data_IF_731122870077
#
_entry.id   IF_731122870077
#
_cell.length_a   1.000
_cell.length_b   1.000
_cell.length_c   1.000
_cell.angle_alpha   90.00
_cell.angle_beta   90.00
_cell.angle_gamma   90.00
#
_symmetry.space_group_name_H-M   'P 1'
#
loop_
_entity.id
_entity.type
_entity.pdbx_description
1 polymer ?
#
# COMPACT_ATOMS: atom_id res chain seq x y z
N UNK A 1 -12.51 10.33 -14.09
CA UNK A 1 -11.29 9.06 -13.61
C UNK A 1 -10.97 8.22 -12.70
N UNK A 2 -10.53 9.45 -11.60
CA UNK A 2 -10.28 9.50 -10.40
C UNK A 2 -11.38 8.99 -9.36
N UNK A 3 -12.71 9.51 -9.72
CA UNK A 3 -13.84 9.38 -8.98
C UNK A 3 -14.41 7.98 -9.33
N UNK A 4 -14.49 7.87 -10.12
CA UNK A 4 -14.72 6.44 -10.55
C UNK A 4 -13.37 5.38 -10.44
N UNK A 5 -12.62 5.62 -10.66
CA UNK A 5 -11.60 4.66 -9.67
C UNK A 5 -11.66 4.47 -8.20
N UNK A 6 -11.89 5.84 -7.29
CA UNK A 6 -11.98 5.78 -5.80
C UNK A 6 -13.58 4.80 -5.64
N UNK A 7 -14.50 5.14 -6.43
CA UNK A 7 -15.82 4.17 -6.12
C UNK A 7 -15.02 2.77 -6.56
N UNK A 8 -14.35 2.30 -7.62
CA UNK A 8 -13.41 0.98 -7.72
C UNK A 8 -13.30 0.27 -6.43
N UNK A 9 -11.66 0.72 -6.30
CA UNK A 9 -11.21 0.15 -5.08
C UNK A 9 -11.53 0.55 -4.08
N UNK A 10 -12.77 1.52 -3.35
CA UNK A 10 -13.43 1.73 -2.35
C UNK A 10 -14.63 0.69 -2.15
N UNK A 11 -14.95 -0.23 -3.54
CA UNK A 11 -15.84 -1.04 -3.66
C UNK A 11 -15.23 -2.36 -3.31
N UNK A 12 -14.09 -2.84 -3.80
CA UNK A 12 -12.81 -3.75 -3.95
C UNK A 12 -12.62 -3.80 -2.70
N UNK A 13 -11.82 -2.87 -1.37
CA UNK A 13 -11.59 -2.64 -0.15
C UNK A 13 -13.12 -3.33 0.49
N UNK A 14 -14.28 -2.83 0.43
CA UNK A 14 -15.64 -3.36 0.74
C UNK A 14 -15.84 -4.84 0.68
N UNK A 15 -15.90 -5.46 -0.58
CA UNK A 15 -16.13 -6.51 -0.51
C UNK A 15 -14.81 -7.35 -0.33
N UNK A 16 -13.72 -6.56 0.56
CA UNK A 16 -12.65 -7.53 0.96
C UNK A 16 -13.01 -7.92 2.33
N UNK A 17 -13.75 -6.69 3.32
CA UNK A 17 -14.21 -6.79 4.37
C UNK A 17 -15.87 -7.17 5.06
N UNK A 18 -16.18 -7.39 3.61
CA UNK A 18 -17.73 -7.90 4.25
C UNK A 18 -18.09 -9.31 3.72
N UNK A 19 -18.20 -10.53 4.65
CA UNK A 19 -18.32 -11.94 4.20
C UNK A 19 -19.13 -12.13 3.07
N UNK A 20 -19.99 -11.03 2.83
CA UNK A 20 -21.09 -11.71 1.74
C UNK A 20 -21.43 -10.64 0.49
N UNK A 21 -19.85 -9.75 -0.27
CA UNK A 21 -20.53 -8.72 -0.25
C UNK A 21 -20.09 -9.30 -2.25
N UNK A 22 -20.66 -9.21 -3.03
CA UNK A 22 -20.73 -10.04 -4.34
C UNK A 22 -19.94 -9.09 -5.39
N UNK A 23 -18.16 -9.75 -5.71
CA UNK A 23 -17.74 -8.84 -6.86
C UNK A 23 -18.35 -8.66 -8.05
N UNK A 24 -18.46 -7.17 -7.83
CA UNK A 24 -18.73 -6.49 -9.62
C UNK A 24 -17.79 -6.46 -10.56
N UNK A 25 -17.59 -7.64 -11.39
CA UNK A 25 -16.38 -7.32 -11.85
C UNK A 25 -17.35 -6.49 -13.42
N UNK A 26 -18.05 -6.27 -13.94
CA UNK A 26 -18.32 -5.57 -14.52
C UNK A 26 -18.30 -3.83 -14.41
N UNK A 27 -18.93 -3.53 -13.21
CA UNK A 27 -18.58 -2.68 -12.90
C UNK A 27 -17.07 -1.90 -12.73
N UNK A 28 -16.07 -2.62 -12.51
CA UNK A 28 -14.97 -1.93 -12.46
C UNK A 28 -14.52 -1.66 -13.94
N UNK A 29 -14.68 -2.85 -14.97
CA UNK A 29 -14.38 -2.89 -16.09
C UNK A 29 -14.74 -1.72 -17.07
N UNK A 30 -15.90 -1.20 -16.87
CA UNK A 30 -16.69 0.28 -17.17
C UNK A 30 -15.95 0.97 -17.31
N UNK A 31 -15.32 1.22 -15.72
CA UNK A 31 -14.96 2.25 -15.45
C UNK A 31 -13.68 2.47 -16.19
N UNK A 32 -12.82 1.24 -16.82
CA UNK A 32 -11.19 1.68 -17.06
C UNK A 32 -11.36 2.18 -18.71
N UNK A 33 -12.17 2.43 -19.47
CA UNK A 33 -12.22 2.90 -20.72
C UNK A 33 -11.14 4.07 -21.01
N UNK A 34 -10.41 4.07 -21.65
CA UNK A 34 -9.72 5.20 -22.25
C UNK A 34 -10.22 6.46 -22.15
N UNK A 35 -10.04 7.16 -21.83
CA UNK A 35 -10.10 8.84 -22.81
C UNK A 35 -8.68 9.34 -23.84
N UNK A 36 -9.56 9.44 -25.07
CA UNK A 36 -8.55 9.75 -26.25
C UNK A 36 -7.40 11.10 -25.45
N UNK A 37 -6.39 10.09 -26.52
CA UNK A 37 -4.90 10.80 -25.90
C UNK A 37 -4.28 10.58 -27.60
N UNK A 38 -2.92 10.88 -27.53
CA UNK A 38 -1.92 10.56 -28.65
C UNK A 38 -2.03 9.30 -29.14
N UNK A 39 -1.61 8.69 -30.25
CA UNK A 39 -1.43 7.63 -30.73
C UNK A 39 -1.02 6.56 -29.70
N UNK A 40 0.63 7.01 -29.69
CA UNK A 40 1.63 5.83 -28.44
C UNK A 40 1.16 5.90 -27.41
N UNK A 41 0.59 7.26 -26.44
CA UNK A 41 -0.14 7.03 -25.60
C UNK A 41 -1.01 6.11 -25.08
N UNK A 42 -2.25 5.55 -26.05
CA UNK A 42 -3.44 5.18 -26.46
C UNK A 42 -2.68 3.82 -26.34
N UNK A 43 -2.23 3.51 -27.23
CA UNK A 43 -0.89 1.94 -27.13
C UNK A 43 -1.06 1.30 -26.19
N UNK A 44 -0.05 2.08 -25.41
CA UNK A 44 0.60 2.00 -23.98
C UNK A 44 -0.74 2.00 -23.05
N UNK A 45 -1.57 2.79 -22.96
CA UNK A 45 -3.03 2.93 -22.43
C UNK A 45 -3.79 1.19 -22.31
N UNK A 46 -4.00 1.01 -23.60
CA UNK A 46 -4.48 -0.16 -23.94
C UNK A 46 -3.69 -1.23 -23.43
N UNK A 47 -2.53 -1.36 -23.53
CA UNK A 47 -1.60 -2.82 -22.77
C UNK A 47 -1.74 -2.79 -21.34
N UNK A 48 -1.47 -1.67 -20.44
CA UNK A 48 -2.15 -1.34 -19.26
C UNK A 48 -3.47 -2.22 -18.67
N UNK A 49 -4.14 -1.99 -19.44
CA UNK A 49 -6.11 -2.25 -19.36
C UNK A 49 -6.01 -3.86 -19.69
N UNK A 50 -4.84 -4.39 -20.67
CA UNK A 50 -4.80 -5.52 -20.80
C UNK A 50 -4.43 -6.78 -19.75
N UNK A 51 -3.09 -5.85 -19.16
CA UNK A 51 -2.31 -6.54 -18.02
C UNK A 51 -3.47 -6.26 -16.65
N UNK A 52 -4.33 -5.17 -16.30
CA UNK A 52 -4.76 -5.39 -15.34
C UNK A 52 -6.02 -6.48 -15.35
N UNK A 53 -6.63 -6.72 -16.51
CA UNK A 53 -7.65 -7.65 -17.17
C UNK A 53 -6.89 -9.17 -16.56
N UNK A 54 -5.64 -9.13 -16.86
CA UNK A 54 -5.32 -10.49 -16.89
C UNK A 54 -4.31 -11.23 -15.45
N UNK A 55 -4.52 -9.87 -14.36
CA UNK A 55 -4.31 -10.04 -13.13
C UNK A 55 -5.54 -10.14 -12.73
N UNK A 56 -6.55 -9.73 -12.94
CA UNK A 56 -8.31 -9.84 -12.55
C UNK A 56 -8.28 -11.42 -12.51
N UNK A 57 -8.54 -12.01 -13.94
CA UNK A 57 -8.19 -13.06 -13.70
C UNK A 57 -7.28 -14.32 -13.39
N UNK A 58 -6.24 -14.20 -12.86
CA UNK A 58 -5.50 -14.31 -12.26
C UNK A 58 -6.13 -14.55 -10.68
N UNK A 59 -6.72 -13.38 -10.01
CA UNK A 59 -6.70 -13.07 -8.82
C UNK A 59 -8.31 -14.50 -9.06
N UNK A 60 -9.04 -14.32 -10.10
CA UNK A 60 -10.75 -15.21 -10.26
C UNK A 60 -10.47 -16.80 -10.27
N UNK A 61 -9.49 -16.69 -11.21
CA UNK A 61 -8.48 -18.23 -11.01
C UNK A 61 -8.60 -18.83 -9.45
N UNK A 62 -7.23 -17.89 -8.95
CA UNK A 62 -7.07 -17.93 -7.72
C UNK A 62 -8.26 -18.46 -6.83
N UNK A 63 -9.11 -17.53 -6.53
CA UNK A 63 -9.93 -17.44 -5.89
C UNK A 63 -10.92 -19.03 -5.90
N UNK A 64 -11.27 -19.63 -6.70
CA UNK A 64 -12.02 -20.59 -7.30
C UNK A 64 -10.82 -22.02 -6.78
N UNK A 65 -9.47 -21.83 -6.91
CA UNK A 65 -8.30 -22.46 -6.73
C UNK A 65 -8.84 -23.03 -5.17
N UNK A 66 -8.58 -21.78 -4.44
CA UNK A 66 -8.75 -21.88 -3.15
C UNK A 66 -10.09 -22.94 -2.48
N UNK A 67 -11.50 -22.21 -3.04
CA UNK A 67 -12.24 -23.31 -3.12
C UNK A 67 -12.10 -24.31 -3.09
N UNK A 68 -11.47 -24.59 -3.96
CA UNK A 68 -11.73 -25.85 -4.72
C UNK A 68 -10.64 -27.06 -3.78
N UNK A 69 -9.25 -26.77 -3.87
CA UNK A 69 -8.29 -27.25 -3.17
C UNK A 69 -8.14 -26.57 -1.84
N UNK A 70 -7.93 -25.90 -0.94
CA UNK A 70 -7.73 -24.97 0.00
C UNK A 70 -6.13 -24.86 -0.02
N UNK A 71 -5.71 -24.73 -1.47
CA UNK A 71 -4.53 -23.75 -0.95
C UNK A 71 -4.30 -22.56 -2.42
N UNK A 72 -3.41 -21.76 -1.91
CA UNK A 72 -3.02 -20.92 -2.90
C UNK A 72 -1.54 -21.13 -3.06
N UNK A 73 -1.11 -20.55 -4.62
CA UNK A 73 -0.26 -20.65 -5.47
C UNK A 73 0.70 -21.81 -6.11
N UNK A 74 1.74 -21.72 -6.00
CA UNK A 74 2.41 -23.31 -7.10
C UNK A 74 3.36 -23.53 -5.64
N UNK A 75 3.23 -24.50 -5.43
CA UNK A 75 3.90 -25.77 -4.79
C UNK A 75 5.52 -25.87 -5.62
N UNK A 76 6.62 -25.83 -4.71
CA UNK A 76 8.01 -25.75 -5.36
C UNK A 76 8.75 -24.88 -6.09
N UNK A 77 7.73 -23.50 -6.41
CA UNK A 77 8.11 -22.19 -7.23
C UNK A 77 8.27 -21.50 -6.08
N UNK A 78 7.49 -21.48 -5.04
CA UNK A 78 7.21 -19.99 -3.93
C UNK A 78 7.85 -21.23 -2.81
N UNK A 79 8.25 -20.12 -1.39
CA UNK A 79 8.67 -20.07 -0.30
C UNK A 79 6.87 -21.05 0.37
N UNK A 80 6.89 -21.99 0.78
CA UNK A 80 5.78 -22.57 2.21
C UNK A 80 5.34 -21.98 2.88
N UNK A 81 3.95 -21.66 3.15
CA UNK A 81 3.73 -20.79 4.26
C UNK A 81 2.39 -22.02 5.02
N UNK A 82 3.02 -22.53 6.34
CA UNK A 82 1.78 -23.10 6.90
C UNK A 82 1.49 -22.59 8.06
N UNK A 83 0.10 -23.44 8.54
CA UNK A 83 -0.13 -22.97 10.13
C UNK A 83 0.26 -24.09 11.41
N UNK A 84 0.80 -23.81 12.19
CA UNK A 84 1.37 -24.56 13.03
C UNK A 84 0.17 -24.34 14.42
N UNK A 85 -0.93 -25.23 14.33
CA UNK A 85 -1.61 -24.97 15.87
C UNK A 85 -0.67 -25.37 16.90
N UNK A 86 0.04 -25.72 17.11
CA UNK A 86 0.91 -25.63 18.85
C UNK A 86 1.39 -24.88 19.30
N UNK A 87 1.70 -23.89 17.84
CA UNK A 87 2.82 -21.93 18.13
C UNK A 87 1.34 -20.95 17.84
N UNK A 88 0.61 -21.31 17.33
CA UNK A 88 -0.59 -20.78 17.06
C UNK A 88 -0.95 -19.86 15.89
N UNK A 89 0.63 -20.34 14.75
CA UNK A 89 1.19 -18.94 14.41
C UNK A 89 1.30 -19.51 12.94
N UNK A 90 1.85 -18.83 11.66
CA UNK A 90 1.99 -18.59 10.53
C UNK A 90 3.70 -19.40 10.22
N UNK A 91 4.31 -20.07 9.90
CA UNK A 91 5.33 -20.69 9.70
C UNK A 91 5.45 -20.49 7.97
N UNK A 92 6.95 -19.99 7.85
CA UNK A 92 7.19 -19.68 6.60
C UNK A 92 9.18 -20.66 6.15
N UNK A 93 8.64 -21.68 5.34
CA UNK A 93 9.42 -22.45 5.02
C UNK A 93 10.57 -21.91 3.94
N UNK A 94 11.67 -21.83 4.38
CA UNK A 94 13.22 -21.59 3.59
C UNK A 94 13.76 -22.74 2.39
N UNK A 95 14.34 -22.42 1.72
CA UNK A 95 15.20 -24.26 0.83
C UNK A 95 15.53 -24.62 1.70
N UNK A 96 16.24 -24.54 2.60
CA UNK A 96 17.23 -24.88 3.95
C UNK A 96 16.10 -26.00 5.09
N UNK A 97 14.72 -25.83 4.86
CA UNK A 97 13.72 -26.40 5.95
C UNK A 97 13.73 -25.54 6.79
N UNK A 98 14.79 -24.59 7.15
CA UNK A 98 14.27 -23.50 8.56
C UNK A 98 12.73 -22.98 8.15
N UNK A 99 12.51 -23.13 9.12
CA UNK A 99 11.01 -22.17 9.52
C UNK A 99 10.89 -20.95 9.92
N UNK A 100 10.61 -20.20 9.80
CA UNK A 100 10.56 -18.75 10.59
C UNK A 100 9.45 -18.58 10.72
N UNK A 101 9.26 -18.03 12.12
CA UNK A 101 7.54 -17.35 12.41
C UNK A 101 7.38 -16.55 11.72
N UNK A 102 5.98 -16.14 10.93
CA UNK A 102 5.45 -14.77 10.14
C UNK A 102 4.28 -14.26 10.94
N UNK A 103 3.97 -12.78 11.12
CA UNK A 103 2.90 -12.15 11.31
C UNK A 103 1.85 -12.51 9.89
N UNK A 104 0.40 -12.25 10.32
CA UNK A 104 -0.61 -12.77 9.10
C UNK A 104 -0.18 -10.94 8.62
N UNK A 105 0.21 -9.67 9.02
CA UNK A 105 1.15 -8.80 8.58
C UNK A 105 2.01 -8.62 7.58
N UNK A 106 2.82 -9.16 8.08
CA UNK A 106 3.83 -9.53 7.40
C UNK A 106 3.82 -10.64 5.75
N UNK A 107 2.82 -11.63 5.82
CA UNK A 107 2.81 -12.71 4.84
C UNK A 107 1.66 -11.19 3.61
N UNK A 108 0.90 -10.43 4.56
CA UNK A 108 -0.11 -9.70 3.13
C UNK A 108 0.58 -8.74 2.82
N UNK A 109 1.95 -7.74 3.18
CA UNK A 109 2.36 -6.70 3.03
C UNK A 109 3.78 -7.18 1.91
N UNK A 110 3.86 -8.38 2.30
CA UNK A 110 5.11 -9.02 1.03
C UNK A 110 5.04 -9.09 -0.37
N UNK A 111 3.51 -8.66 -0.75
CA UNK A 111 3.32 -8.74 -2.12
C UNK A 111 3.54 -7.08 -2.67
N UNK A 112 3.50 -6.35 -1.56
CA UNK A 112 4.50 -5.38 -2.11
C UNK A 112 6.03 -4.75 -2.37
N UNK A 113 6.91 -5.70 -2.05
CA UNK A 113 7.95 -6.32 -2.08
C UNK A 113 8.12 -7.43 -3.49
N UNK A 114 7.38 -7.84 -4.14
CA UNK A 114 6.86 -8.59 -5.44
C UNK A 114 7.46 -10.01 -4.80
N UNK A 115 7.19 -10.54 -2.98
CA UNK A 115 7.29 -12.07 -2.56
C UNK A 115 5.95 -12.34 -2.88
N UNK A 116 6.30 -14.20 -2.97
CA UNK A 116 4.90 -14.57 -3.26
C UNK A 116 5.15 -16.09 -2.59
N UNK A 117 4.60 -16.47 -1.84
CA UNK A 117 4.23 -17.46 -0.87
C UNK A 117 2.89 -18.54 -1.79
N UNK A 118 3.58 -20.03 -1.24
CA UNK A 118 2.63 -21.09 -1.42
C UNK A 118 1.42 -21.34 -0.28
N UNK A 119 0.64 -21.16 0.23
CA UNK A 119 -0.27 -21.21 1.48
C UNK A 119 -0.88 -22.50 1.05
N UNK A 120 -0.20 -23.36 1.96
CA UNK A 120 -1.11 -24.84 2.14
C UNK A 120 -2.26 -24.93 2.96
N UNK A 121 -3.03 -26.25 3.08
CA UNK A 121 -4.38 -26.58 3.27
C UNK A 121 -4.49 -26.39 4.61
N UNK A 122 -3.49 -25.99 5.43
CA UNK A 122 -3.31 -25.86 7.13
C UNK A 122 -3.74 -23.83 7.41
N UNK A 123 -3.03 -23.56 6.37
CA UNK A 123 -3.41 -22.04 6.58
C UNK A 123 -4.90 -21.54 6.56
N UNK A 124 -5.68 -20.75 7.82
CA UNK A 124 -6.95 -19.95 7.78
C UNK A 124 -7.41 -19.83 6.05
N UNK A 125 -8.39 -19.63 5.97
CA UNK A 125 -9.50 -19.37 4.53
C UNK A 125 -8.94 -18.30 4.37
N UNK A 126 -9.13 -17.46 5.47
CA UNK A 126 -9.34 -16.02 5.26
C UNK A 126 -8.29 -14.98 5.42
N UNK A 127 -7.18 -15.68 6.07
CA UNK A 127 -5.76 -15.54 5.59
C UNK A 127 -5.39 -15.44 3.98
N UNK A 128 -5.79 -16.93 3.40
CA UNK A 128 -5.27 -16.90 2.37
C UNK A 128 -5.83 -16.61 1.43
N UNK A 129 -7.37 -15.88 1.69
CA UNK A 129 -7.89 -14.73 0.35
C UNK A 129 -7.61 -13.28 0.70
N UNK A 130 -6.91 -13.15 1.04
CA UNK A 130 -7.03 -11.39 2.24
C UNK A 130 -5.08 -11.70 1.26
N UNK A 131 -4.79 -12.80 1.40
CA UNK A 131 -2.97 -12.53 0.71
C UNK A 131 -3.29 -12.43 -0.19
N UNK A 132 -4.61 -13.58 -1.30
CA UNK A 132 -4.62 -13.11 -3.09
C UNK A 132 -4.88 -11.97 -3.25
N UNK A 133 -6.04 -11.55 -2.79
CA UNK A 133 -6.49 -10.15 -2.72
C UNK A 133 -5.60 -8.45 -2.87
N UNK A 134 -4.82 -9.14 -1.65
CA UNK A 134 -3.99 -7.98 -1.74
C UNK A 134 -2.65 -7.96 -2.57
N UNK A 135 -2.35 -8.81 -2.97
CA UNK A 135 -1.28 -9.21 -3.59
C UNK A 135 -1.38 -8.70 -5.23
N UNK A 136 -2.63 -8.74 -5.25
CA UNK A 136 -3.22 -8.50 -6.76
C UNK A 136 -3.49 -6.69 -6.66
N UNK A 137 -4.02 -6.63 -5.68
CA UNK A 137 -4.27 -5.21 -5.48
C UNK A 137 -2.98 -4.44 -5.64
N UNK A 138 -1.63 -4.74 -4.74
CA UNK A 138 -0.45 -3.69 -5.17
C UNK A 138 0.06 -3.72 -6.84
N UNK A 139 -0.21 -4.94 -7.88
CA UNK A 139 -0.02 -5.17 -9.15
C UNK A 139 -1.10 -4.20 -9.85
N UNK A 140 -2.19 -4.34 -9.41
CA UNK A 140 -3.31 -3.45 -9.81
C UNK A 140 -2.92 -2.03 -9.86
N UNK A 141 -2.41 -1.58 -8.25
CA UNK A 141 -2.49 -0.14 -8.24
C UNK A 141 -1.00 0.05 -8.72
N UNK A 142 -0.19 -0.21 -9.34
CA UNK A 142 1.28 -0.14 -9.84
C UNK A 142 1.12 0.18 -11.36
N UNK A 143 0.18 -0.73 -11.97
CA UNK A 143 -0.36 -0.63 -13.11
C UNK A 143 -1.06 0.54 -13.22
N UNK A 144 -2.07 1.53 -12.22
CA UNK A 144 -2.99 2.25 -12.46
C UNK A 144 -2.05 3.60 -12.08
N UNK A 145 -1.51 3.86 -11.63
CA UNK A 145 -0.17 4.90 -10.97
C UNK A 145 0.57 4.86 -12.14
N UNK A 146 1.18 3.79 -13.11
CA UNK A 146 1.88 4.25 -14.64
C UNK A 146 0.64 4.72 -15.08
N UNK A 147 -0.63 4.10 -15.46
CA UNK A 147 -1.65 4.79 -16.38
C UNK A 147 -2.07 6.45 -16.16
N UNK A 148 -1.87 6.51 -15.27
CA UNK A 148 -2.06 8.06 -14.21
C UNK A 148 -1.03 8.69 -14.74
N UNK A 149 0.38 8.48 -15.04
CA UNK A 149 1.52 9.04 -15.34
C UNK A 149 1.52 9.47 -16.50
N UNK A 150 1.11 8.17 -17.04
CA UNK A 150 1.12 8.25 -18.74
C UNK A 150 0.18 9.36 -19.45
N UNK A 151 -1.08 9.25 -18.66
CA UNK A 151 -2.59 10.00 -19.24
C UNK A 151 -1.85 11.22 -18.78
N UNK A 152 -1.85 11.77 -17.82
CA UNK A 152 -1.94 13.39 -17.25
C UNK A 152 -0.04 13.91 -17.66
N UNK A 153 0.60 12.90 -17.71
CA UNK A 153 2.22 13.83 -18.36
C UNK A 153 2.19 13.90 -20.03
N UNK A 154 0.44 13.41 -20.44
CA UNK A 154 0.11 13.82 -22.02
C UNK A 154 -0.05 15.06 -22.29
N UNK A 155 -1.35 15.43 -21.06
CA UNK A 155 -1.94 16.84 -20.73
C UNK A 155 -1.54 17.90 -21.53
N UNK A 156 -2.10 18.86 -21.65
CA UNK A 156 -2.21 19.54 -22.59
C UNK A 156 -1.39 20.82 -21.37
N UNK A 157 -2.46 20.94 -20.60
CA UNK A 157 -2.45 21.51 -19.17
C UNK A 157 -2.10 21.50 -18.49
N UNK A 158 -0.79 20.27 -17.98
CA UNK A 158 0.09 20.08 -17.28
C UNK A 158 1.54 20.58 -18.21
N UNK A 159 1.46 21.18 -19.23
CA UNK A 159 2.71 21.36 -20.13
C UNK A 159 3.52 22.47 -19.44
N UNK A 160 4.56 22.48 -19.20
CA UNK A 160 5.74 23.46 -18.13
C UNK A 160 5.01 23.66 -16.69
N UNK A 161 4.30 23.04 -16.20
CA UNK A 161 3.90 23.31 -15.12
C UNK A 161 4.97 22.60 -14.05
N UNK A 162 5.82 21.64 -14.48
CA UNK A 162 6.42 20.84 -13.48
C UNK A 162 5.89 19.39 -13.30
N UNK A 163 4.73 19.56 -13.36
CA UNK A 163 4.01 18.53 -12.68
C UNK A 163 4.14 17.69 -13.89
N UNK A 164 4.06 18.32 -15.55
CA UNK A 164 4.52 17.24 -16.78
C UNK A 164 5.73 16.60 -16.78
N UNK A 165 6.77 16.99 -16.46
CA UNK A 165 8.36 16.62 -15.32
C UNK A 165 8.21 15.56 -14.87
N UNK A 166 7.14 15.69 -13.55
CA UNK A 166 6.96 14.77 -12.20
C UNK A 166 6.43 13.43 -13.36
N UNK A 167 5.15 13.29 -13.98
CA UNK A 167 4.85 12.15 -14.29
C UNK A 167 5.38 11.87 -15.02
N UNK A 168 6.10 12.52 -16.25
CA UNK A 168 6.80 11.62 -16.93
C UNK A 168 8.65 10.74 -16.56
N UNK A 169 9.13 11.67 -14.98
CA UNK A 169 9.52 10.77 -14.56
C UNK A 169 9.09 9.29 -14.26
N UNK A 170 7.89 9.42 -13.22
CA UNK A 170 7.09 8.17 -12.98
C UNK A 170 7.05 7.07 -14.12
N UNK A 171 6.31 7.48 -15.24
CA UNK A 171 6.53 7.11 -16.52
C UNK A 171 7.72 6.19 -17.08
N UNK A 172 8.39 6.80 -17.21
CA UNK A 172 9.92 6.07 -17.21
C UNK A 172 10.66 5.33 -16.29
N UNK A 173 10.15 5.21 -15.19
CA UNK A 173 10.71 3.96 -14.08
C UNK A 173 9.81 2.92 -14.55
N UNK A 174 8.51 2.92 -15.02
CA UNK A 174 7.72 1.53 -15.30
C UNK A 174 8.24 1.13 -16.47
N UNK A 175 8.68 2.27 -17.35
CA UNK A 175 8.92 1.52 -18.84
C UNK A 175 10.76 0.99 -18.90
N UNK A 176 11.13 1.99 -18.11
CA UNK A 176 12.68 1.63 -18.16
C UNK A 176 13.30 0.67 -17.42
N UNK A 177 12.77 0.19 -16.20
CA UNK A 177 12.77 -0.37 -14.92
C UNK A 177 13.66 0.74 -14.06
N UNK A 178 13.20 0.81 -12.68
CA UNK A 178 13.43 1.79 -11.96
C UNK A 178 14.26 1.47 -11.35
N UNK A 179 15.49 2.75 -11.31
CA UNK A 179 16.49 3.17 -10.41
C UNK A 179 15.53 3.20 -8.69
N UNK A 180 16.11 2.44 -7.88
CA UNK A 180 15.40 2.59 -6.47
C UNK A 180 15.80 4.11 -5.59
N UNK A 181 14.64 5.22 -5.76
CA UNK A 181 14.90 5.83 -5.48
C UNK A 181 14.89 5.96 -3.46
N UNK A 182 15.51 6.47 -2.94
CA UNK A 182 15.71 6.42 -1.37
C UNK A 182 14.47 7.38 -1.25
N UNK A 183 13.97 8.21 -1.44
CA UNK A 183 12.95 8.53 -0.89
C UNK A 183 11.71 7.61 -0.68
N UNK A 184 11.42 7.29 -2.22
CA UNK A 184 10.31 6.55 -2.58
C UNK A 184 10.57 5.03 -1.75
N UNK A 185 11.61 4.28 -1.46
CA UNK A 185 11.97 3.57 -1.01
C UNK A 185 11.07 3.51 0.40
N UNK A 186 11.76 4.62 1.42
CA UNK A 186 11.45 4.97 2.63
C UNK A 186 10.34 4.91 3.07
N UNK A 187 9.38 5.96 2.14
CA UNK A 187 7.94 5.34 2.52
C UNK A 187 7.36 4.27 2.05
N UNK A 188 7.69 3.53 1.27
CA UNK A 188 7.38 2.11 1.23
C UNK A 188 7.46 1.33 1.86
N UNK A 189 8.81 1.50 2.89
CA UNK A 189 8.81 1.03 3.97
C UNK A 189 8.12 1.13 4.93
N UNK A 190 7.62 2.39 5.33
CA UNK A 190 7.27 2.92 6.08
C UNK A 190 5.55 2.53 6.39
N UNK A 191 5.55 2.94 5.13
CA UNK A 191 3.83 1.91 4.65
C UNK A 191 3.85 0.32 4.77
N UNK A 192 4.62 -0.23 4.33
CA UNK A 192 4.98 -1.73 5.08
C UNK A 192 4.65 -1.71 6.11
N UNK A 193 5.78 -1.22 6.84
CA UNK A 193 6.07 -1.49 8.33
C UNK A 193 4.37 -1.13 9.62
N UNK A 194 3.60 0.32 8.75
CA UNK A 194 2.50 0.87 9.38
C UNK A 194 1.35 -0.32 9.03
N UNK A 195 1.33 -0.76 7.42
CA UNK A 195 0.26 -1.50 7.39
C UNK A 195 0.23 -3.32 7.99
N UNK A 196 1.50 -3.40 8.24
CA UNK A 196 1.48 -4.43 9.46
C UNK A 196 0.57 -4.42 10.77
N UNK A 197 1.07 -3.46 11.08
CA UNK A 197 0.48 -3.14 12.33
C UNK A 197 -1.49 -2.98 12.22
N UNK A 198 -1.73 -2.78 11.04
CA UNK A 198 -3.23 -2.74 11.07
C UNK A 198 -3.78 -4.03 11.07
N UNK A 199 -2.75 -5.21 10.60
CA UNK A 199 -3.07 -6.66 10.80
C UNK A 199 -2.41 -7.55 11.36
N UNK A 200 -1.73 -6.93 12.55
CA UNK A 200 -1.31 -7.80 13.53
C UNK A 200 -1.95 -7.36 14.87
N UNK A 201 -2.35 -6.14 15.08
CA UNK A 201 -2.63 -5.62 16.01
C UNK A 201 -4.10 -5.04 15.85
N UNK A 202 -5.09 -4.96 17.11
CA UNK A 202 -6.39 -4.19 17.13
C UNK A 202 -5.57 -2.28 17.08
N UNK A 203 -5.66 -1.82 15.65
CA UNK A 203 -5.02 -0.77 15.19
C UNK A 203 -6.26 0.40 15.34
N UNK A 204 -6.11 1.70 15.81
CA UNK A 204 -7.21 2.87 15.72
C UNK A 204 -6.99 3.11 14.67
N UNK A 205 -6.77 2.90 13.28
CA UNK A 205 -6.24 3.46 12.18
C UNK A 205 -6.03 2.54 10.94
N UNK A 206 -6.37 3.52 10.23
CA UNK A 206 -6.27 2.49 8.79
C UNK A 206 -5.17 3.54 7.91
N UNK A 207 -4.49 2.74 6.88
CA UNK A 207 -3.75 3.40 6.16
C UNK A 207 -4.45 3.27 4.76
N UNK A 208 -4.78 4.35 3.71
CA UNK A 208 -5.09 4.54 2.51
C UNK A 208 -3.73 4.80 1.40
N UNK A 209 -3.40 4.01 0.52
CA UNK A 209 -2.43 4.06 -0.32
C UNK A 209 -3.07 5.53 -1.53
N UNK A 210 -2.18 6.14 -1.81
CA UNK A 210 -2.28 7.54 -2.67
C UNK A 210 -1.90 6.63 -3.90
N UNK A 211 -3.02 7.54 -5.27
CA UNK A 211 -2.10 7.40 -6.28
C UNK A 211 -1.32 8.38 -6.56
N UNK A 212 -0.85 8.52 -8.01
CA UNK A 212 0.37 8.85 -8.54
C UNK A 212 -0.17 10.55 -8.52
N UNK A 213 -1.66 10.59 -9.02
CA UNK A 213 -2.16 12.13 -9.21
C UNK A 213 -1.94 12.86 -7.55
N UNK A 214 -2.65 12.62 -6.87
CA UNK A 214 -2.10 12.95 -5.22
C UNK A 214 -0.71 13.27 -4.44
N UNK A 215 -0.11 12.16 -5.29
CA UNK A 215 1.31 12.60 -5.06
C UNK A 215 2.11 13.64 -5.81
N UNK A 216 1.71 13.77 -7.02
CA UNK A 216 1.88 14.94 -7.56
C UNK A 216 1.53 16.20 -7.94
N UNK A 217 -0.01 16.25 -7.21
CA UNK A 217 -0.79 17.31 -7.07
C UNK A 217 -0.74 18.40 -5.91
N UNK A 218 -1.08 16.76 -5.03
CA UNK A 218 -1.18 17.12 -3.68
C UNK A 218 -0.46 17.00 -2.16
N UNK A 219 0.81 16.39 -2.75
CA UNK A 219 1.70 16.13 -2.48
C UNK A 219 1.45 15.62 -0.82
N UNK A 220 0.93 14.35 -1.31
CA UNK A 220 0.51 13.21 -0.26
C UNK A 220 0.93 11.82 -0.36
N UNK A 221 1.95 11.52 0.28
CA UNK A 221 2.64 10.40 0.28
C UNK A 221 1.47 9.32 0.59
N UNK A 222 0.70 9.15 1.86
CA UNK A 222 -0.25 8.30 2.14
C UNK A 222 -1.47 8.64 2.93
N UNK A 223 -2.19 8.34 3.00
CA UNK A 223 -3.65 9.14 4.57
C UNK A 223 -4.02 8.08 5.59
N UNK A 224 -4.33 8.78 6.52
CA UNK A 224 -4.42 7.84 7.90
C UNK A 224 -6.08 8.29 8.04
N UNK A 225 -6.44 7.31 7.95
CA UNK A 225 -8.15 7.08 8.35
C UNK A 225 -8.27 6.56 9.65
N UNK A 226 -8.90 7.61 10.44
CA UNK A 226 -9.01 6.98 11.56
C UNK A 226 -10.84 6.21 11.95
N UNK A 227 -10.24 5.23 12.75
CA UNK A 227 -12.02 4.60 13.15
C UNK A 227 -11.56 4.53 14.81
N UNK A 228 -13.45 4.74 15.14
CA UNK A 228 -13.23 4.52 16.79
C UNK A 228 -13.51 3.00 16.51
N UNK A 229 -12.98 3.09 18.40
CA UNK A 229 -13.10 1.25 18.78
C UNK A 229 -14.77 1.11 19.04
N UNK A 230 -15.39 1.79 18.54
CA UNK A 230 -16.75 1.48 18.88
C UNK A 230 -17.43 0.14 17.69
N UNK A 231 -16.75 -0.64 16.93
CA UNK A 231 -16.76 -1.96 16.24
C UNK A 231 -16.98 -3.17 17.18
N UNK A 232 -18.08 -2.98 18.68
CA UNK A 232 -18.04 -4.02 19.17
C UNK A 232 -19.98 -4.55 18.45
N UNK A 233 -19.88 -5.62 17.55
CA UNK A 233 -20.49 -6.78 17.57
C UNK A 233 -22.05 -6.22 17.22
N UNK A 234 -22.59 -5.31 16.24
CA UNK A 234 -23.96 -5.56 15.61
C UNK A 234 -24.57 -4.57 16.04
N UNK A 235 -23.63 -2.90 15.53
CA UNK A 235 -24.71 -1.75 15.56
C UNK A 235 -23.50 -0.69 14.55
N UNK A 236 -23.36 -1.12 13.34
CA UNK A 236 -22.43 0.37 12.27
C UNK A 236 -23.53 1.15 12.58
N UNK A 237 -22.87 1.96 14.03
CA UNK A 237 -22.91 3.53 13.77
C UNK A 237 -22.30 4.02 12.73
N UNK A 238 -22.88 4.28 11.15
CA UNK A 238 -21.90 5.53 9.94
C UNK A 238 -21.32 6.77 10.78
N UNK A 239 -20.69 6.94 11.62
CA UNK A 239 -20.26 8.57 11.43
C UNK A 239 -19.08 8.69 10.48
N UNK A 240 -19.08 8.89 9.39
CA UNK A 240 -18.59 9.26 7.83
C UNK A 240 -18.09 10.26 8.28
N UNK A 241 -18.10 11.06 9.57
CA UNK A 241 -17.42 12.52 9.35
C UNK A 241 -15.94 12.17 10.51
N UNK A 242 -15.02 11.44 10.33
CA UNK A 242 -14.19 11.38 11.07
C UNK A 242 -13.46 12.15 10.02
N UNK A 243 -12.33 13.27 10.32
CA UNK A 243 -11.69 13.54 9.36
C UNK A 243 -10.26 12.64 9.00
N UNK A 244 -10.07 12.30 7.56
CA UNK A 244 -8.81 11.75 7.36
C UNK A 244 -7.71 12.75 7.61
N UNK A 245 -6.08 12.61 7.30
CA UNK A 245 -5.53 13.21 7.69
C UNK A 245 -4.19 12.62 6.99
N UNK A 246 -3.87 13.31 5.69
CA UNK A 246 -2.97 13.44 4.52
C UNK A 246 -1.38 13.30 5.24
N UNK A 247 -0.62 12.49 4.79
CA UNK A 247 0.44 12.85 5.17
C UNK A 247 1.92 13.11 4.25
N UNK A 248 2.70 14.12 4.41
CA UNK A 248 4.16 14.09 3.68
C UNK A 248 4.71 13.73 4.48
N UNK A 249 6.18 12.99 4.07
CA UNK A 249 7.12 12.18 4.76
C UNK A 249 8.15 13.10 4.22
N UNK A 250 9.27 13.28 5.33
CA UNK A 250 10.59 13.03 4.86
C UNK A 250 11.50 12.55 5.53
N UNK A 251 13.04 12.22 5.16
CA UNK A 251 13.49 11.52 5.88
C UNK A 251 14.94 12.69 6.37
N UNK A 252 14.86 13.78 5.48
CA UNK A 252 15.43 14.99 5.89
C UNK A 252 15.15 16.03 7.00
N UNK A 253 16.13 16.02 7.50
CA UNK A 253 16.48 16.51 8.83
C UNK A 253 16.91 18.13 8.07
N UNK A 254 17.22 18.45 6.91
CA UNK A 254 17.56 19.57 6.54
C UNK A 254 16.44 20.97 6.85
N UNK A 255 16.90 22.16 7.65
CA UNK A 255 15.78 23.20 7.36
C UNK A 255 14.85 23.67 6.43
N UNK A 256 16.35 23.94 5.65
CA UNK A 256 15.94 24.52 3.99
C UNK A 256 15.12 23.61 3.53
N UNK A 257 15.17 21.93 3.03
CA UNK A 257 14.12 20.99 2.68
C UNK A 257 12.96 20.97 2.97
N UNK A 258 12.77 21.06 4.92
CA UNK A 258 11.52 21.06 5.54
C UNK A 258 10.88 22.23 5.34
N UNK A 259 11.13 23.23 5.36
CA UNK A 259 10.82 24.79 4.83
C UNK A 259 10.23 24.93 3.34
N UNK A 260 11.13 24.12 2.56
CA UNK A 260 10.52 23.69 1.01
C UNK A 260 9.37 22.73 1.00
N UNK A 261 9.18 21.67 2.00
CA UNK A 261 8.21 21.07 1.63
C UNK A 261 7.21 21.51 2.68
N UNK A 262 7.20 22.35 3.44
CA UNK A 262 5.80 23.12 4.27
C UNK A 262 5.20 24.08 3.48
N UNK A 263 6.13 24.81 2.58
CA UNK A 263 5.98 25.81 1.64
C UNK A 263 4.81 24.86 0.01
N UNK A 264 5.25 23.50 0.17
CA UNK A 264 4.57 23.36 -0.96
C UNK A 264 3.16 22.33 0.00
N UNK A 265 2.95 21.97 1.02
CA UNK A 265 2.13 21.29 1.80
C UNK A 265 1.17 22.61 2.02
N UNK A 266 1.29 24.20 2.57
CA UNK A 266 0.80 24.79 2.34
C UNK A 266 -0.21 25.42 0.59
N UNK A 267 0.74 25.06 -0.08
CA UNK A 267 -0.17 25.55 -1.03
C UNK A 267 -1.39 24.13 -1.85
N UNK A 268 -0.78 22.91 -1.31
CA UNK A 268 -1.26 21.38 -1.94
C UNK A 268 -2.60 21.64 -0.90
N UNK A 269 -2.66 22.07 0.50
CA UNK A 269 -3.60 22.37 0.76
C UNK A 269 -4.65 23.27 0.32
N UNK A 270 -4.48 24.22 0.06
CA UNK A 270 -5.23 25.39 -0.81
C UNK A 270 -5.88 25.17 -2.18
N UNK A 271 -5.22 23.72 -2.83
CA UNK A 271 -5.96 23.15 -3.74
C UNK A 271 -7.05 22.28 -3.54
N UNK A 272 -6.56 21.22 -2.51
CA UNK A 272 -7.53 20.02 -1.56
C UNK A 272 -8.93 21.00 -1.46
N UNK A 273 -8.69 21.76 -0.50
CA UNK A 273 -10.10 22.50 0.26
C UNK A 273 -10.67 23.10 -1.48
N UNK A 274 -9.98 23.47 -2.62
CA UNK A 274 -10.84 24.14 -4.25
C UNK A 274 -11.51 22.84 -5.14
N UNK A 275 -10.86 21.84 -4.86
CA UNK A 275 -11.13 20.35 -5.88
C UNK A 275 -11.79 19.89 -5.01
N UNK A 276 -12.33 19.70 -3.67
CA UNK A 276 -13.21 19.14 -2.91
C UNK A 276 -13.68 17.41 -3.24
N UNK A 277 -12.54 17.22 -3.82
CA UNK A 277 -12.37 15.73 -3.98
C UNK A 277 -11.81 14.91 -2.90
N UNK A 278 -11.13 15.23 -2.04
CA UNK A 278 -10.36 14.58 -1.04
C UNK A 278 -11.12 15.07 0.31
N UNK A 279 -11.91 13.79 1.58
CA UNK A 279 -12.22 14.25 2.52
C UNK A 279 -11.06 14.64 3.45
N UNK A 280 -10.13 15.32 3.40
CA UNK A 280 -8.86 15.05 3.95
C UNK A 280 -9.38 16.41 4.98
N UNK A 281 -8.97 16.60 6.02
CA UNK A 281 -8.75 18.03 6.76
C UNK A 281 -7.85 18.36 7.37
N UNK A 282 -6.48 17.77 7.16
CA UNK A 282 -5.25 18.27 7.25
C UNK A 282 -4.48 17.40 6.43
N UNK A 283 -3.00 18.20 6.22
CA UNK A 283 -2.16 18.16 6.14
C UNK A 283 -0.59 18.03 6.28
N UNK A 284 -0.15 16.64 6.81
CA UNK A 284 0.75 17.10 8.44
C UNK A 284 2.57 16.76 7.61
N UNK A 285 3.28 17.47 7.42
CA UNK A 285 4.76 16.85 7.05
C UNK A 285 5.08 15.95 8.20
N UNK A 286 5.66 15.05 8.53
CA UNK A 286 6.55 14.35 9.24
C UNK A 286 7.81 13.80 8.87
N UNK A 287 8.67 14.25 9.33
CA UNK A 287 10.25 14.26 9.40
C UNK A 287 10.69 13.17 10.31
N UNK A 288 11.07 12.09 10.22
CA UNK A 288 11.65 10.93 10.57
C UNK A 288 13.44 10.47 9.48
N UNK A 289 14.10 10.50 10.59
CA UNK A 289 15.86 10.61 10.30
C UNK A 289 16.10 9.44 9.69
N UNK A 290 15.11 8.55 8.93
CA UNK A 290 15.95 6.92 8.47
C UNK A 290 16.75 7.48 7.47
N UNK A 291 18.40 7.31 8.08
CA UNK A 291 19.74 7.55 7.44
C UNK A 291 20.01 6.23 6.51
N UNK A 292 19.49 5.10 7.28
CA UNK A 292 20.02 3.78 6.68
C UNK A 292 19.21 2.88 5.65
N UNK A 293 17.76 3.78 5.19
CA UNK A 293 17.28 3.06 4.54
C UNK A 293 17.62 2.42 3.35
N UNK A 294 18.54 2.72 2.61
CA UNK A 294 19.39 2.23 1.42
C UNK A 294 19.81 1.15 1.96
N UNK A 295 21.24 1.24 3.06
CA UNK A 295 21.41 -0.05 3.44
C UNK A 295 20.81 -0.80 3.68
N UNK A 296 19.67 -0.60 4.32
CA UNK A 296 18.75 -1.78 5.32
C UNK A 296 17.89 -2.83 3.91
N UNK A 297 17.81 -1.86 2.75
CA UNK A 297 17.21 -2.36 1.38
C UNK A 297 17.76 -3.76 0.83
N UNK A 298 19.33 -2.90 0.92
CA UNK A 298 20.38 -3.78 -0.26
C UNK A 298 20.57 -5.28 1.07
N UNK A 299 20.83 -5.19 2.30
CA UNK A 299 21.09 -5.78 3.52
C UNK A 299 19.71 -7.06 2.69
N UNK A 300 18.60 -6.39 3.16
CA UNK A 300 17.44 -7.65 3.02
C UNK A 300 17.75 -7.93 1.34
N UNK A 301 17.62 -7.37 0.10
CA UNK A 301 17.64 -7.81 -0.91
C UNK A 301 18.92 -9.08 -1.01
N UNK A 302 19.95 -8.54 -0.62
CA UNK A 302 21.15 -9.05 -0.22
C UNK A 302 21.29 -10.51 0.33
N UNK A 303 20.66 -10.98 0.43
CA UNK A 303 20.28 -12.38 1.53
C UNK A 303 19.38 -13.07 0.12
N UNK A 304 18.83 -12.47 -0.96
CA UNK A 304 18.08 -13.59 -1.96
C UNK A 304 16.97 -13.82 -1.70
N UNK A 305 15.91 -14.08 -2.53
CA UNK A 305 14.84 -13.90 -1.89
C UNK A 305 13.92 -15.00 -1.50
N UNK A 306 15.20 -15.86 -1.04
CA UNK A 306 14.83 -17.48 -0.51
C UNK A 306 15.22 -17.32 1.01
N UNK A 307 16.01 -16.27 1.21
CA UNK A 307 16.33 -16.02 2.51
C UNK A 307 15.60 -14.53 3.21
N UNK A 308 15.36 -13.91 2.60
CA UNK A 308 15.27 -12.46 2.59
C UNK A 308 13.73 -12.80 3.81
N UNK A 309 14.07 -11.47 4.94
CA UNK A 309 13.20 -11.44 5.90
C UNK A 309 11.52 -11.59 4.99
N UNK A 310 10.71 -12.47 5.30
CA UNK A 310 9.06 -11.51 5.07
C UNK A 310 8.78 -10.63 5.43
N UNK A 311 7.94 -9.47 4.56
CA UNK A 311 7.14 -8.75 5.11
C UNK A 311 8.05 -7.68 4.61
N UNK A 312 9.00 -7.56 4.60
CA UNK A 312 9.80 -6.49 3.89
C UNK A 312 11.57 -5.85 4.57
N UNK A 313 11.84 -4.96 3.98
CA UNK A 313 13.15 -4.67 4.80
C UNK A 313 13.15 -3.48 5.89
N UNK A 314 12.10 -3.85 6.24
CA UNK A 314 11.48 -2.69 7.83
C UNK A 314 11.67 -3.62 8.55
N UNK A 315 11.60 -5.22 8.39
CA UNK A 315 11.88 -6.14 9.21
C UNK A 315 13.30 -6.32 9.66
N UNK A 316 14.14 -5.59 9.22
CA UNK A 316 15.58 -5.15 9.83
C UNK A 316 15.79 -3.74 10.62
N UNK A 317 14.56 -3.17 11.49
CA UNK A 317 15.03 -1.97 11.37
C UNK A 317 14.62 -2.10 13.19
N UNK A 318 15.34 -1.48 13.96
CA UNK A 318 15.60 -1.58 15.23
C UNK A 318 13.99 -0.92 15.98
N UNK A 319 13.90 -1.88 16.90
CA UNK A 319 12.83 -1.56 18.05
C UNK A 319 12.69 0.10 18.38
N UNK A 320 13.46 0.33 18.02
CA UNK A 320 13.92 2.25 18.58
C UNK A 320 13.41 2.73 17.18
N UNK A 321 13.69 2.44 16.13
CA UNK A 321 13.42 3.24 14.84
C UNK A 321 11.98 3.16 14.37
N UNK A 322 11.24 1.42 14.53
CA UNK A 322 10.60 1.05 14.56
C UNK A 322 9.36 2.07 15.56
N UNK A 323 9.91 2.45 17.04
CA UNK A 323 8.76 2.88 17.77
C UNK A 323 8.74 5.01 17.42
N UNK A 324 10.30 5.02 16.81
CA UNK A 324 10.07 6.05 16.59
C UNK A 324 9.17 7.01 15.25
N UNK A 325 9.09 6.23 14.06
CA UNK A 325 8.50 5.89 13.39
C UNK A 325 7.00 6.22 13.70
N UNK A 326 6.66 5.09 14.34
CA UNK A 326 5.02 4.78 14.69
C UNK A 326 4.80 5.60 15.56
N UNK A 327 5.61 6.60 16.53
CA UNK A 327 5.33 7.59 17.35
C UNK A 327 5.38 9.16 16.70
N UNK A 328 6.33 9.22 15.93
CA UNK A 328 6.34 10.09 15.05
C UNK A 328 5.24 10.26 13.88
N UNK A 329 4.83 9.12 12.98
CA UNK A 329 3.38 9.17 12.58
C UNK A 329 1.91 9.56 13.32
N UNK A 330 2.22 8.92 14.55
CA UNK A 330 1.09 9.19 15.33
C UNK A 330 0.28 10.39 15.95
N UNK A 331 1.95 10.72 16.62
CA UNK A 331 1.42 11.96 17.69
C UNK A 331 1.14 13.05 17.17
N UNK A 332 0.77 13.42 15.74
CA UNK A 332 0.05 14.38 14.46
C UNK A 332 -1.28 13.79 14.58
N UNK A 333 -1.87 12.82 14.68
CA UNK A 333 -2.75 12.38 14.35
C UNK A 333 -3.75 12.33 16.17
N UNK A 334 -3.47 11.78 16.97
CA UNK A 334 -4.01 10.91 18.08
C UNK A 334 -3.32 11.75 19.12
N UNK A 335 -4.31 11.42 19.96
CA UNK A 335 -3.72 11.77 21.71
C UNK A 335 -2.35 11.21 22.20
N UNK A 336 -1.39 11.57 22.65
CA UNK A 336 0.07 10.99 23.49
C UNK A 336 -0.77 9.29 24.09
N UNK A 337 -1.50 9.64 24.57
CA UNK A 337 -2.29 8.94 25.84
C UNK A 337 -2.53 7.31 24.40
N UNK A 338 -3.30 7.61 23.47
CA UNK A 338 -3.56 6.45 22.32
C UNK A 338 -2.96 6.32 21.84
N UNK A 339 -1.41 6.88 21.42
CA UNK A 339 -0.16 6.57 20.75
C UNK A 339 0.57 5.08 21.81
N UNK A 340 0.76 6.10 22.89
CA UNK A 340 1.24 4.95 23.72
C UNK A 340 0.50 3.48 24.27
N UNK A 341 -0.55 3.44 24.28
CA UNK A 341 -1.67 2.28 24.74
C UNK A 341 -1.31 1.48 23.68
N UNK A 342 -1.39 2.26 22.19
CA UNK A 342 -1.08 1.57 20.54
C UNK A 342 -0.26 0.90 20.27
N UNK A 343 1.20 1.57 20.83
CA UNK A 343 2.58 1.09 20.73
C UNK A 343 2.74 -0.03 22.05
N UNK A 344 2.26 0.13 23.38
CA UNK A 344 2.53 -0.81 24.07
C UNK A 344 1.54 -2.01 23.77
N UNK A 345 0.56 -2.47 22.73
CA UNK A 345 -0.24 -3.55 21.97
C UNK A 345 1.35 -3.90 21.27
N UNK A 346 2.32 -3.90 20.58
CA UNK A 346 3.24 -3.62 19.34
C UNK A 346 4.57 -4.35 19.96
N UNK A 347 4.79 -3.87 21.12
CA UNK A 347 5.74 -3.59 21.87
C UNK A 347 6.25 -5.24 23.29
N UNK A 348 5.08 -5.81 22.80
CA UNK A 348 4.76 -7.32 24.02
C UNK A 348 4.40 -8.13 23.26
#
# INVERSE_FOLDING_TARGET
MQEKFTKAITKMNESINDDGAEFDEQALLQELEPSIGSGAVTEKLFFIQEKKAALMAELESGLKQLDREGTVGQEGKMRRVTYDNSAEGLMVYGKGGEADNVSKGQLIVSGLWEEEYFLDESVPRDIKKRYLVQRIHYKIADLFDHQIALFEGSQIYNKNTGFDDAYQAIASRYDEGAEVVPGVLAEKMVESFVTKLTYDYDMPYRLRNVSVYEDVEYKIDFIIELHDESDVVGVKVESNDKPDIAIQFTTSQSDITIDHKTRQINRAKGNIDRDGSLHVKDLVLIVIPINHVMDTYKEWQGKGKKRRAPGGPDELWSIEDKEMIFKGLLSKVLSDEKVEKAWGKVRK
#
